data_IF_132821128869
#
_entry.id   IF_132821128869
#
_cell.length_a   1.000
_cell.length_b   1.000
_cell.length_c   1.000
_cell.angle_alpha   90.00
_cell.angle_beta   90.00
_cell.angle_gamma   90.00
#
_symmetry.space_group_name_H-M   'P 1'
#
loop_
_entity.id
_entity.type
_entity.pdbx_description
1 polymer ?
#
# COMPACT_ATOMS: atom_id res chain seq x y z
N UNK A 1 -19.67 34.20 57.28
CA UNK A 1 -20.48 33.13 57.50
C UNK A 1 -19.67 31.92 57.21
N UNK A 2 -19.18 31.16 58.51
CA UNK A 2 -18.33 30.09 58.19
C UNK A 2 -19.41 29.29 59.50
N UNK A 3 -19.37 27.72 59.05
CA UNK A 3 -19.46 26.91 60.15
C UNK A 3 -19.56 25.59 59.30
N UNK A 4 -18.44 24.93 58.98
CA UNK A 4 -18.58 23.35 58.44
C UNK A 4 -18.91 22.32 59.73
N UNK A 5 -19.95 21.56 58.67
CA UNK A 5 -19.40 20.17 59.04
C UNK A 5 -19.80 19.23 58.57
N UNK A 6 -19.51 18.21 58.87
CA UNK A 6 -18.88 16.78 58.28
C UNK A 6 -19.67 15.56 58.86
N UNK A 7 -19.69 14.28 57.59
CA UNK A 7 -19.62 12.80 58.62
C UNK A 7 -21.10 12.36 58.59
N UNK A 8 -21.92 11.65 57.82
CA UNK A 8 -21.86 9.86 58.11
C UNK A 8 -21.84 8.83 56.95
N UNK A 9 -20.71 8.44 56.94
CA UNK A 9 -21.09 7.27 55.70
C UNK A 9 -21.96 6.10 56.69
N UNK A 10 -22.67 4.96 55.91
CA UNK A 10 -23.27 4.07 56.10
C UNK A 10 -22.90 3.40 54.69
N UNK A 11 -22.18 2.34 55.76
CA UNK A 11 -21.88 1.05 54.47
C UNK A 11 -23.71 0.13 55.21
N UNK A 12 -24.41 -0.20 54.18
CA UNK A 12 -25.18 -1.26 54.11
C UNK A 12 -24.36 -2.12 52.76
N UNK A 13 -24.28 -3.34 53.41
CA UNK A 13 -23.35 -5.06 52.67
C UNK A 13 -24.86 -5.17 52.61
N UNK A 14 -25.47 -5.71 51.35
CA UNK A 14 -27.20 -6.23 51.12
C UNK A 14 -26.77 -6.53 49.80
N UNK A 15 -26.88 -7.99 49.74
CA UNK A 15 -26.18 -8.99 48.49
C UNK A 15 -27.65 -9.31 47.75
N UNK A 16 -27.43 -8.77 46.77
CA UNK A 16 -28.78 -9.44 45.18
C UNK A 16 -27.68 -8.54 44.11
N UNK A 17 -26.79 -8.94 43.50
CA UNK A 17 -26.34 -8.38 42.31
C UNK A 17 -26.75 -9.59 41.45
N UNK A 18 -27.24 -9.67 40.22
CA UNK A 18 -27.56 -10.40 39.33
C UNK A 18 -27.71 -9.29 37.87
N UNK A 19 -26.85 -9.71 36.92
CA UNK A 19 -27.51 -8.78 35.51
C UNK A 19 -26.16 -7.34 35.10
N UNK A 20 -25.47 -7.68 35.28
CA UNK A 20 -25.31 -7.22 33.08
C UNK A 20 -25.48 -5.67 32.78
N UNK A 21 -24.45 -4.88 33.06
CA UNK A 21 -23.27 -4.91 31.75
C UNK A 21 -22.43 -4.18 31.65
N UNK A 22 -20.85 -4.82 31.67
CA UNK A 22 -19.35 -3.89 31.53
C UNK A 22 -20.00 -2.76 30.35
N UNK A 23 -20.13 -1.34 30.61
CA UNK A 23 -19.71 -0.49 29.59
C UNK A 23 -17.94 0.12 30.03
N UNK A 24 -16.93 -0.32 29.11
CA UNK A 24 -16.25 -0.30 29.10
C UNK A 24 -15.91 0.11 27.13
N UNK A 25 -16.11 1.16 26.55
CA UNK A 25 -15.88 1.60 25.26
C UNK A 25 -14.23 2.23 25.63
N UNK A 26 -13.63 1.81 24.61
CA UNK A 26 -12.59 2.59 23.97
C UNK A 26 -11.87 1.88 23.53
N UNK A 27 -11.95 1.42 22.25
CA UNK A 27 -11.18 0.41 21.27
C UNK A 27 -10.99 1.14 20.14
N UNK A 28 -9.80 1.88 20.16
CA UNK A 28 -9.21 2.21 18.99
C UNK A 28 -7.71 2.81 18.92
N UNK A 29 -6.85 2.86 18.42
CA UNK A 29 -6.77 2.87 16.86
C UNK A 29 -6.59 1.02 16.12
N UNK A 30 -7.36 0.84 15.29
CA UNK A 30 -7.21 0.28 13.97
C UNK A 30 -6.94 1.23 12.77
N UNK A 31 -5.25 1.29 12.61
CA UNK A 31 -4.85 1.80 11.56
C UNK A 31 -3.21 1.29 11.38
N UNK A 32 -2.64 1.20 10.42
CA UNK A 32 -2.62 1.10 9.34
C UNK A 32 -2.32 0.13 7.87
N UNK A 33 -3.04 0.10 7.00
CA UNK A 33 -2.81 -0.55 5.93
C UNK A 33 -1.47 -0.37 5.30
N UNK A 34 -0.79 -1.80 5.83
CA UNK A 34 0.33 -1.92 5.06
C UNK A 34 0.67 -2.52 3.98
N UNK A 35 -0.19 -1.47 2.77
CA UNK A 35 0.40 -1.77 1.71
C UNK A 35 2.25 -0.70 1.66
N UNK A 36 2.82 -1.66 2.02
CA UNK A 36 4.18 -0.97 2.03
C UNK A 36 4.60 -0.89 0.29
N UNK A 37 4.06 -0.58 -0.28
CA UNK A 37 5.28 -0.54 -1.83
C UNK A 37 6.45 0.01 -1.72
N UNK A 38 7.12 -0.55 -2.11
CA UNK A 38 8.76 -0.67 -2.15
C UNK A 38 9.08 0.81 -2.45
N UNK A 39 9.96 1.54 -1.67
CA UNK A 39 10.75 2.79 -2.06
C UNK A 39 11.75 2.75 -3.27
N UNK A 40 12.25 1.41 -3.71
CA UNK A 40 13.40 1.08 -4.76
C UNK A 40 12.79 0.17 -5.44
N UNK A 41 12.64 -0.04 -6.71
CA UNK A 41 12.88 -1.34 -7.71
C UNK A 41 14.32 -1.61 -8.21
N UNK A 42 14.48 -2.84 -8.53
CA UNK A 42 14.99 -3.28 -9.39
C UNK A 42 14.31 -3.78 -10.71
N UNK A 43 15.18 -4.28 -12.11
CA UNK A 43 14.56 -4.63 -12.91
C UNK A 43 15.03 -6.50 -12.99
N UNK A 44 13.32 -6.48 -13.07
CA UNK A 44 13.35 -8.22 -13.15
C UNK A 44 13.56 -8.91 -14.66
N UNK A 45 14.65 -8.53 -15.29
CA UNK A 45 15.00 -9.47 -16.48
C UNK A 45 15.95 -10.34 -17.00
N UNK A 46 16.20 -11.09 -17.99
CA UNK A 46 17.17 -11.51 -18.17
C UNK A 46 18.16 -11.40 -18.99
N UNK A 47 19.56 -10.90 -18.49
CA UNK A 47 20.94 -10.48 -18.86
C UNK A 47 21.03 -9.56 -20.28
N UNK A 48 21.10 -8.66 -19.96
CA UNK A 48 20.86 -7.88 -21.70
C UNK A 48 19.37 -7.83 -22.34
N UNK A 49 18.88 -7.73 -21.65
CA UNK A 49 17.28 -7.24 -21.70
C UNK A 49 17.27 -6.18 -21.41
N UNK A 50 16.44 -4.93 -21.81
CA UNK A 50 16.23 -3.68 -21.83
C UNK A 50 14.38 -3.18 -21.77
N UNK A 51 14.00 -2.57 -20.60
CA UNK A 51 13.03 -2.14 -20.11
C UNK A 51 12.97 -0.89 -20.41
N UNK A 52 11.86 -0.21 -21.40
CA UNK A 52 11.86 0.93 -22.11
C UNK A 52 10.70 1.74 -20.58
N UNK A 53 11.61 3.04 -20.79
CA UNK A 53 10.63 4.00 -20.10
C UNK A 53 9.72 5.07 -20.99
N UNK A 54 8.69 5.11 -20.86
CA UNK A 54 7.99 6.25 -21.54
C UNK A 54 7.04 7.16 -20.98
N UNK A 55 6.71 8.44 -21.66
CA UNK A 55 6.62 9.64 -20.90
C UNK A 55 4.87 9.22 -20.45
N UNK A 56 4.18 8.33 -20.55
CA UNK A 56 2.98 8.20 -20.50
C UNK A 56 2.59 6.29 -20.25
N UNK A 57 2.04 5.98 -19.21
CA UNK A 57 1.77 4.54 -19.19
C UNK A 57 1.03 4.40 -20.61
N UNK A 58 1.71 3.74 -21.23
CA UNK A 58 0.90 3.47 -22.86
C UNK A 58 2.47 2.74 -23.47
N UNK A 59 1.92 1.72 -23.98
CA UNK A 59 2.90 1.10 -25.30
C UNK A 59 3.05 2.06 -26.53
N UNK A 60 2.10 2.88 -26.37
CA UNK A 60 1.92 3.31 -27.50
C UNK A 60 2.76 5.37 -27.17
N UNK A 61 2.79 5.51 -26.20
CA UNK A 61 3.58 6.57 -25.83
C UNK A 61 4.92 6.67 -25.80
N UNK A 62 6.00 8.07 -26.45
CA UNK A 62 6.81 8.49 -26.61
C UNK A 62 8.34 7.51 -25.72
N UNK A 63 8.92 6.72 -26.17
CA UNK A 63 10.13 6.93 -25.32
C UNK A 63 10.99 7.41 -25.09
N UNK A 64 11.46 7.50 -23.87
CA UNK A 64 12.28 8.82 -23.03
C UNK A 64 13.32 8.15 -22.79
N UNK A 65 13.48 6.75 -22.41
CA UNK A 65 14.76 6.16 -22.03
C UNK A 65 14.72 4.49 -22.05
N UNK A 66 15.69 3.97 -21.19
CA UNK A 66 15.69 2.66 -20.80
C UNK A 66 16.46 1.90 -19.50
N UNK A 67 16.24 1.10 -19.08
CA UNK A 67 16.72 0.55 -17.86
C UNK A 67 17.39 -0.36 -18.71
N UNK A 68 18.29 -1.10 -18.25
CA UNK A 68 19.07 -2.17 -18.16
C UNK A 68 18.44 -3.55 -17.43
N UNK A 69 18.65 -4.81 -17.86
CA UNK A 69 18.38 -5.75 -16.89
C UNK A 69 19.05 -5.39 -16.06
N UNK A 70 18.67 -6.15 -14.60
CA UNK A 70 19.55 -6.15 -13.04
C UNK A 70 19.62 -4.18 -12.53
N UNK A 71 19.06 -3.81 -13.34
CA UNK A 71 19.44 -2.10 -12.83
C UNK A 71 18.45 -2.16 -11.22
N UNK A 72 19.27 -1.69 -10.57
CA UNK A 72 18.51 -1.55 -9.22
C UNK A 72 18.77 -0.06 -8.78
N UNK A 73 18.30 0.80 -7.39
CA UNK A 73 18.07 1.81 -7.15
C UNK A 73 17.01 2.95 -7.74
N UNK A 74 16.27 2.06 -8.92
CA UNK A 74 15.53 2.71 -9.31
C UNK A 74 13.97 3.21 -8.27
N UNK A 75 14.20 4.73 -8.06
CA UNK A 75 12.87 5.23 -7.46
C UNK A 75 11.37 5.22 -7.96
N UNK A 76 10.29 4.36 -6.78
CA UNK A 76 9.25 4.09 -7.16
C UNK A 76 8.56 5.29 -6.69
N UNK A 77 7.88 6.42 -7.98
CA UNK A 77 6.94 7.50 -7.62
C UNK A 77 5.10 6.82 -7.75
N UNK A 78 5.45 5.65 -7.27
CA UNK A 78 3.62 5.21 -7.53
C UNK A 78 3.50 4.29 -8.97
N UNK A 79 2.81 3.57 -8.71
CA UNK A 79 2.42 2.35 -9.84
C UNK A 79 0.71 2.93 -9.88
N UNK A 80 0.17 2.50 -10.76
CA UNK A 80 -0.67 2.56 -11.79
C UNK A 80 -0.99 1.10 -11.73
N UNK A 81 -1.54 0.83 -11.18
CA UNK A 81 -2.74 -0.65 -11.42
C UNK A 81 -4.00 -0.37 -12.35
N UNK A 82 -4.00 -1.00 -13.12
CA UNK A 82 -5.41 -1.31 -13.73
C UNK A 82 -6.74 -1.30 -13.11
N UNK A 83 -7.58 -2.10 -14.14
CA UNK A 83 -8.34 -2.85 -13.19
C UNK A 83 -9.01 -2.93 -12.21
N UNK A 84 -9.62 -2.84 -11.22
CA UNK A 84 -10.31 -3.23 -10.00
C UNK A 84 -9.77 -4.88 -9.68
N UNK A 85 -9.90 -5.66 -8.36
CA UNK A 85 -8.91 -6.97 -8.05
C UNK A 85 -10.33 -7.41 -8.45
N UNK A 86 -11.32 -7.25 -7.89
CA UNK A 86 -13.01 -8.01 -8.15
C UNK A 86 -13.08 -8.53 -9.28
N UNK A 87 -13.65 -7.15 -10.23
CA UNK A 87 -13.22 -7.35 -11.66
C UNK A 87 -12.01 -8.35 -12.34
N UNK A 88 -11.05 -8.17 -12.44
CA UNK A 88 -10.09 -8.42 -12.89
C UNK A 88 -10.19 -10.28 -12.47
N UNK A 89 -10.74 -10.55 -11.34
CA UNK A 89 -10.92 -11.84 -11.01
C UNK A 89 -12.10 -12.61 -11.71
N UNK A 90 -12.91 -11.88 -12.05
CA UNK A 90 -14.07 -12.17 -12.95
C UNK A 90 -14.14 -12.12 -14.26
N UNK A 91 -13.15 -11.50 -14.85
CA UNK A 91 -12.42 -11.40 -16.21
C UNK A 91 -11.61 -12.49 -16.89
N UNK A 92 -12.34 -12.59 -18.15
CA UNK A 92 -11.54 -13.76 -18.72
C UNK A 92 -9.79 -13.82 -18.94
N UNK A 93 -9.09 -14.80 -19.01
CA UNK A 93 -7.78 -15.26 -18.95
C UNK A 93 -7.27 -14.13 -20.14
N UNK A 94 -8.04 -13.45 -21.30
CA UNK A 94 -7.35 -12.86 -22.12
C UNK A 94 -7.42 -11.38 -21.87
N UNK A 95 -8.31 -11.26 -20.67
CA UNK A 95 -8.69 -9.72 -20.30
C UNK A 95 -7.56 -9.75 -18.94
N UNK A 96 -7.36 -10.49 -18.23
CA UNK A 96 -5.94 -10.27 -17.15
C UNK A 96 -4.77 -10.55 -17.71
N UNK A 97 -4.63 -10.92 -18.50
CA UNK A 97 -3.05 -11.30 -19.44
C UNK A 97 -2.98 -9.13 -20.18
N UNK A 98 -4.22 -8.80 -20.35
CA UNK A 98 -3.64 -7.42 -21.13
C UNK A 98 -3.56 -6.55 -19.89
N UNK A 99 -4.80 -6.82 -18.79
CA UNK A 99 -4.58 -6.04 -17.59
C UNK A 99 -3.06 -5.76 -16.77
N UNK A 100 -2.32 -7.18 -16.53
CA UNK A 100 -1.39 -7.27 -15.98
C UNK A 100 -0.23 -6.12 -16.87
N UNK A 101 -0.22 -6.48 -18.27
CA UNK A 101 0.44 -5.10 -18.88
C UNK A 101 0.13 -3.75 -18.50
N UNK A 102 -1.02 -3.59 -17.97
CA UNK A 102 -1.35 -2.49 -17.41
C UNK A 102 -0.78 -2.22 -16.25
N UNK A 103 -0.62 -2.64 -15.33
CA UNK A 103 0.78 -1.94 -14.52
C UNK A 103 1.90 -1.33 -14.76
N UNK A 104 1.72 0.06 -14.62
CA UNK A 104 2.51 1.04 -15.20
C UNK A 104 3.38 1.63 -14.05
N UNK A 105 4.50 1.49 -13.44
CA UNK A 105 4.91 2.30 -12.63
C UNK A 105 5.84 3.53 -13.11
N UNK A 106 5.49 4.40 -12.30
CA UNK A 106 6.16 6.14 -12.61
C UNK A 106 7.43 5.73 -11.64
N UNK A 107 8.63 5.98 -12.39
CA UNK A 107 10.08 5.92 -11.88
C UNK A 107 10.91 7.11 -12.02
N UNK A 108 12.11 7.27 -10.68
CA UNK A 108 13.06 8.18 -11.30
C UNK A 108 14.61 7.22 -11.38
N UNK A 109 15.44 7.26 -12.20
CA UNK A 109 16.27 6.41 -12.68
C UNK A 109 17.49 7.60 -12.78
N UNK A 110 18.51 8.42 -12.44
CA UNK A 110 19.82 8.93 -12.73
C UNK A 110 18.82 10.56 -13.79
N UNK A 111 18.15 11.03 -13.22
CA UNK A 111 17.57 11.81 -13.03
C UNK A 111 16.87 11.89 -14.29
N UNK A 112 16.50 10.57 -15.18
CA UNK A 112 15.36 10.17 -15.32
C UNK A 112 13.98 9.61 -15.32
N UNK A 113 13.15 10.30 -15.31
CA UNK A 113 11.53 10.45 -15.03
C UNK A 113 10.54 10.02 -16.12
N UNK A 114 9.77 8.67 -15.69
CA UNK A 114 8.52 8.33 -16.77
C UNK A 114 8.00 7.25 -16.03
N UNK A 115 7.46 6.49 -17.30
CA UNK A 115 6.45 5.62 -16.74
C UNK A 115 7.18 4.11 -17.54
N UNK A 116 6.99 2.87 -16.59
CA UNK A 116 7.66 1.60 -16.84
C UNK A 116 6.60 0.83 -16.49
N UNK A 117 7.06 -0.62 -17.48
CA UNK A 117 5.72 -2.04 -17.28
C UNK A 117 6.15 -2.44 -15.81
N UNK A 118 5.40 -2.29 -15.02
CA UNK A 118 5.98 -2.65 -13.54
C UNK A 118 5.84 -4.31 -13.47
N UNK A 119 5.34 -5.23 -14.33
CA UNK A 119 6.14 -6.50 -14.58
C UNK A 119 7.05 -6.61 -14.40
N UNK A 120 8.01 -5.78 -14.68
CA UNK A 120 9.61 -6.01 -14.87
C UNK A 120 10.46 -5.80 -13.94
N UNK A 121 9.17 -5.07 -12.75
CA UNK A 121 9.82 -4.57 -11.64
C UNK A 121 9.81 -5.38 -10.28
N UNK A 122 10.51 -5.43 -9.26
CA UNK A 122 10.58 -5.93 -7.98
C UNK A 122 11.28 -5.46 -7.14
N UNK A 123 10.89 -5.11 -5.57
CA UNK A 123 11.30 -4.53 -4.59
C UNK A 123 12.36 -4.75 -4.72
N UNK A 124 13.65 -3.18 -4.70
CA UNK A 124 14.99 -3.54 -4.41
C UNK A 124 14.75 -3.75 -2.58
N UNK A 125 14.91 -4.93 -2.44
CA UNK A 125 15.13 -4.76 -0.57
C UNK A 125 16.55 -4.97 -0.13
N UNK A 126 17.43 -4.42 0.68
CA UNK A 126 18.51 -4.37 1.05
C UNK A 126 18.78 -6.06 1.70
N UNK A 127 19.81 -6.93 1.13
CA UNK A 127 20.02 -8.30 1.63
C UNK A 127 20.45 -8.45 3.19
#
# INVERSE_FOLDING_TARGET
MKATKAVKSVLHVGVLATVLSLSVSSFAPLAQANSEDPDYFRVKMDKGGTLNVRKNPSLKAQKVGALQAETNGIVNLGCHIGMPYLEWRNSTTAVRKVETRRKWCNIEYNGMTGWTAGQYLEADLPE
#
